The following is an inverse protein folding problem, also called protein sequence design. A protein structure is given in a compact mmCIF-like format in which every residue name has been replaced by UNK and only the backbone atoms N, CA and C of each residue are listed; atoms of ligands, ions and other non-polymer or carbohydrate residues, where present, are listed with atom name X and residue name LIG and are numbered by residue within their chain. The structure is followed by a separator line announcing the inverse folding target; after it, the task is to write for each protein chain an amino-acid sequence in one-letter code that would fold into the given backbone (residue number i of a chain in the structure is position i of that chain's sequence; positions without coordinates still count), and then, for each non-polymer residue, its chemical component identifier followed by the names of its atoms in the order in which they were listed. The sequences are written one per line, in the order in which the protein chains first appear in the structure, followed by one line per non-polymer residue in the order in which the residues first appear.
data_IF_222338600704
#
_entry.id   IF_222338600704
#
_cell.length_a   1.000
_cell.length_b   1.000
_cell.length_c   1.000
_cell.angle_alpha   90.00
_cell.angle_beta   90.00
_cell.angle_gamma   90.00
#
_symmetry.space_group_name_H-M   'P 1'
#
loop_
_entity.id
_entity.type
_entity.pdbx_description
1 polymer ?
#
# COMPACT_ATOMS: atom_id res chain seq x y z
N UNK A 1 -3.33 28.76 -26.12
CA UNK A 1 -4.37 29.57 -26.69
C UNK A 1 -5.65 29.56 -26.51
N UNK A 2 -6.28 29.48 -26.24
CA UNK A 2 -7.61 29.94 -25.70
C UNK A 2 -7.58 30.44 -24.34
N UNK A 3 -6.79 30.62 -23.27
CA UNK A 3 -6.84 31.24 -22.11
C UNK A 3 -6.13 32.54 -22.49
N UNK A 4 -5.10 32.52 -22.82
CA UNK A 4 -4.92 33.47 -23.54
C UNK A 4 -5.46 34.29 -24.48
N UNK A 5 -6.74 34.32 -25.64
CA UNK A 5 -7.59 34.93 -25.91
C UNK A 5 -8.65 35.08 -24.71
N UNK A 6 -8.74 34.57 -23.79
CA UNK A 6 -9.87 35.12 -22.54
C UNK A 6 -9.20 36.21 -21.84
N UNK A 7 -7.81 35.81 -21.39
CA UNK A 7 -6.70 36.88 -20.64
C UNK A 7 -7.04 38.52 -21.64
N UNK A 8 -6.79 38.31 -23.49
CA UNK A 8 -6.48 39.84 -23.66
C UNK A 8 -7.72 39.71 -24.49
N UNK A 9 -9.22 39.42 -24.51
CA UNK A 9 -10.27 40.04 -25.47
C UNK A 9 -10.53 40.92 -25.16
N UNK A 10 -10.66 41.26 -24.52
CA UNK A 10 -11.04 42.91 -23.63
C UNK A 10 -10.47 44.06 -24.47
N UNK A 11 -9.13 43.73 -24.50
CA UNK A 11 -8.37 45.12 -24.86
C UNK A 11 -8.07 44.40 -26.73
N UNK A 12 -8.01 43.59 -27.04
CA UNK A 12 -7.21 43.66 -28.27
C UNK A 12 -9.05 43.46 -29.30
N UNK A 13 -9.84 42.38 -28.68
CA UNK A 13 -10.93 41.33 -29.81
C UNK A 13 -10.29 40.35 -29.80
N UNK A 14 -11.42 39.27 -30.13
CA UNK A 14 -11.09 38.05 -30.59
C UNK A 14 -10.96 37.62 -31.81
N UNK A 15 -11.35 38.10 -32.72
CA UNK A 15 -10.72 38.20 -33.93
C UNK A 15 -9.58 38.57 -34.49
N UNK A 16 -9.22 39.51 -34.05
CA UNK A 16 -7.56 40.38 -34.30
C UNK A 16 -6.80 39.32 -33.18
N UNK A 17 -6.74 38.79 -32.02
CA UNK A 17 -6.02 37.99 -31.48
C UNK A 17 -5.97 36.29 -32.58
N UNK A 18 -7.32 36.03 -32.76
CA UNK A 18 -7.50 34.62 -33.84
C UNK A 18 -6.83 34.63 -35.04
N UNK A 19 -6.08 35.88 -35.50
CA UNK A 19 -6.00 36.39 -36.87
C UNK A 19 -4.14 35.67 -37.09
N UNK A 20 -3.62 36.03 -35.30
CA UNK A 20 -2.35 36.49 -34.71
C UNK A 20 -1.95 34.46 -34.78
N UNK A 21 -3.13 33.91 -33.50
CA UNK A 21 -2.64 32.60 -33.17
C UNK A 21 -3.56 31.90 -34.11
N UNK A 22 -3.15 30.69 -34.72
CA UNK A 22 -3.63 29.98 -35.65
C UNK A 22 -4.97 28.97 -35.36
N UNK A 23 -5.52 29.98 -34.60
CA UNK A 23 -7.19 29.19 -34.25
C UNK A 23 -8.57 30.85 -34.92
N UNK A 24 -9.77 29.05 -35.52
CA UNK A 24 -10.26 30.07 -36.41
C UNK A 24 -11.23 30.71 -35.04
N UNK A 25 -11.96 31.68 -35.03
CA UNK A 25 -12.69 32.80 -34.34
C UNK A 25 -13.86 31.58 -33.60
N UNK A 26 -14.33 30.88 -34.43
CA UNK A 26 -15.62 29.93 -34.40
C UNK A 26 -15.33 28.93 -33.34
N UNK A 27 -14.08 28.51 -33.80
CA UNK A 27 -13.47 27.47 -32.69
C UNK A 27 -13.49 27.66 -31.44
N UNK A 28 -13.32 29.46 -31.34
CA UNK A 28 -13.29 29.93 -29.72
C UNK A 28 -14.36 30.02 -28.87
N UNK A 29 -15.33 30.72 -29.82
CA UNK A 29 -16.82 30.86 -29.90
C UNK A 29 -17.43 29.88 -29.08
N UNK A 30 -17.01 28.48 -29.63
CA UNK A 30 -17.88 27.24 -29.78
C UNK A 30 -17.48 26.23 -27.93
N UNK A 31 -16.53 26.84 -28.23
CA UNK A 31 -15.59 26.36 -26.98
C UNK A 31 -15.92 27.37 -25.70
N UNK A 32 -15.82 28.23 -25.75
CA UNK A 32 -17.12 29.97 -24.88
C UNK A 32 -18.09 29.23 -24.60
N UNK A 33 -19.02 28.82 -25.42
CA UNK A 33 -20.70 28.50 -25.36
C UNK A 33 -20.79 26.68 -24.93
N UNK A 34 -19.78 26.14 -24.86
CA UNK A 34 -19.96 24.94 -24.08
C UNK A 34 -19.17 25.14 -22.84
N UNK A 35 -18.36 25.97 -22.36
CA UNK A 35 -17.82 26.35 -21.06
C UNK A 35 -19.06 26.88 -20.10
N UNK A 36 -19.71 28.24 -20.77
CA UNK A 36 -20.84 28.81 -20.48
C UNK A 36 -22.13 27.87 -20.35
N UNK A 37 -22.39 26.71 -20.93
CA UNK A 37 -23.71 25.59 -20.92
C UNK A 37 -23.00 23.88 -21.87
N UNK A 38 -22.94 23.63 -20.13
CA UNK A 38 -22.31 22.37 -19.95
C UNK A 38 -23.27 21.12 -21.28
N UNK A 39 -24.95 21.53 -21.50
CA UNK A 39 -25.77 20.83 -22.38
C UNK A 39 -24.89 20.87 -23.92
N UNK A 40 -24.56 21.54 -24.30
CA UNK A 40 -23.72 21.82 -25.57
C UNK A 40 -22.51 20.99 -26.05
N UNK A 41 -21.82 20.70 -24.47
CA UNK A 41 -20.64 19.52 -24.65
C UNK A 41 -20.71 18.37 -25.53
N UNK A 42 -20.07 17.31 -25.89
CA UNK A 42 -20.06 16.30 -26.15
C UNK A 42 -20.21 15.67 -25.94
N UNK A 43 -21.04 14.42 -26.25
CA UNK A 43 -21.47 12.97 -24.82
C UNK A 43 -20.14 12.61 -24.63
N UNK A 44 -18.99 12.76 -25.63
CA UNK A 44 -17.87 12.32 -24.79
C UNK A 44 -16.99 13.06 -23.49
N UNK A 45 -17.14 14.37 -23.77
CA UNK A 45 -16.59 15.44 -22.99
C UNK A 45 -17.77 15.38 -21.24
N UNK A 46 -18.50 15.05 -21.67
CA UNK A 46 -19.46 14.77 -20.54
C UNK A 46 -19.16 13.52 -19.68
N UNK A 47 -19.05 12.64 -20.19
CA UNK A 47 -18.54 11.30 -20.15
C UNK A 47 -17.06 11.38 -19.30
N UNK A 48 -15.83 11.73 -19.92
CA UNK A 48 -15.04 12.52 -19.28
C UNK A 48 -14.79 13.13 -18.16
N UNK A 49 -15.73 14.15 -18.10
CA UNK A 49 -16.36 14.65 -16.55
C UNK A 49 -16.63 14.13 -15.47
N UNK A 50 -17.08 12.86 -15.99
CA UNK A 50 -18.36 12.66 -14.79
C UNK A 50 -17.33 11.30 -14.64
N UNK A 51 -16.85 10.64 -15.37
CA UNK A 51 -15.36 9.76 -15.39
C UNK A 51 -14.11 10.64 -14.29
N UNK A 52 -13.99 11.44 -14.67
CA UNK A 52 -12.84 12.21 -14.05
C UNK A 52 -13.01 12.67 -12.62
N UNK A 53 -14.41 12.48 -12.05
CA UNK A 53 -14.73 13.36 -10.93
C UNK A 53 -14.43 11.33 -10.06
N UNK A 54 -15.07 10.15 -10.81
CA UNK A 54 -14.84 8.83 -10.19
C UNK A 54 -13.61 8.56 -9.80
N UNK A 55 -12.73 8.96 -10.99
CA UNK A 55 -10.82 9.02 -10.91
C UNK A 55 -10.48 9.23 -9.82
N UNK A 56 -10.28 10.78 -9.73
CA UNK A 56 -10.68 11.05 -8.67
C UNK A 56 -10.66 11.06 -6.95
N UNK A 57 -12.06 10.24 -6.82
CA UNK A 57 -12.41 9.75 -5.37
C UNK A 57 -11.47 8.65 -5.59
N UNK A 58 -11.71 7.34 -6.08
CA UNK A 58 -10.72 6.41 -6.26
C UNK A 58 -9.47 6.85 -5.64
N UNK A 59 -8.53 7.79 -6.60
CA UNK A 59 -7.58 7.80 -5.83
C UNK A 59 -7.35 8.45 -4.70
N UNK A 60 -8.19 9.70 -4.25
CA UNK A 60 -8.53 10.03 -2.81
C UNK A 60 -8.63 9.12 -2.04
N UNK A 61 -9.47 8.09 -1.83
CA UNK A 61 -9.30 6.98 -0.91
C UNK A 61 -9.09 5.98 -0.96
N UNK A 62 -8.11 6.12 -1.92
CA UNK A 62 -6.75 5.25 -1.78
C UNK A 62 -5.24 6.16 -1.13
N UNK A 63 -5.72 7.16 -0.48
CA UNK A 63 -4.59 7.44 -0.01
C UNK A 63 -3.32 8.01 -1.06
N UNK A 64 -3.87 9.11 -2.08
CA UNK A 64 -3.58 9.15 -3.81
C UNK A 64 -2.23 8.08 -4.20
N UNK A 65 -1.92 6.80 -3.15
CA UNK A 65 -1.20 6.31 -3.36
C UNK A 65 -1.69 5.13 -5.43
N UNK A 66 -2.84 5.31 -5.88
CA UNK A 66 -2.59 4.34 -6.95
C UNK A 66 -2.20 4.66 -8.07
N UNK A 67 -1.63 4.72 -9.01
CA UNK A 67 -1.28 4.79 -10.65
C UNK A 67 -2.55 4.46 -10.87
N UNK A 68 -2.65 4.49 -12.84
CA UNK A 68 -3.60 4.38 -13.71
C UNK A 68 -3.69 2.84 -13.75
N UNK A 69 -3.16 2.21 -13.82
CA UNK A 69 -3.75 0.47 -13.43
C UNK A 69 -4.36 0.47 -11.99
N UNK A 70 -3.80 0.50 -10.99
CA UNK A 70 -4.74 0.30 -9.64
C UNK A 70 -5.93 1.51 -9.91
N UNK A 71 -6.42 2.64 -10.34
CA UNK A 71 -7.15 3.19 -9.95
C UNK A 71 -8.07 2.57 -11.43
N UNK A 72 -7.78 1.78 -12.70
CA UNK A 72 -8.70 1.45 -13.42
C UNK A 72 -9.66 -0.40 -12.99
N UNK A 73 -8.28 -0.65 -12.10
CA UNK A 73 -8.48 -2.26 -11.88
C UNK A 73 -9.84 -1.44 -10.40
N UNK A 74 -9.53 -0.85 -9.67
CA UNK A 74 -11.01 -0.36 -9.15
C UNK A 74 -11.89 -0.08 -9.24
N UNK A 75 -11.91 1.28 -10.70
CA UNK A 75 -13.38 1.10 -11.33
C UNK A 75 -13.99 0.23 -11.49
N UNK A 76 -13.33 -0.99 -12.25
CA UNK A 76 -13.57 -2.22 -12.91
C UNK A 76 -14.44 -2.93 -11.51
N UNK A 77 -13.81 -2.97 -10.33
CA UNK A 77 -14.31 -3.87 -9.40
C UNK A 77 -15.47 -3.21 -9.34
N UNK A 78 -15.86 -1.60 -9.03
CA UNK A 78 -17.10 -0.98 -8.76
C UNK A 78 -18.33 -1.23 -10.21
N UNK A 79 -17.70 -2.08 -10.87
CA UNK A 79 -18.61 -2.10 -12.61
C UNK A 79 -18.93 -1.09 -13.57
N UNK A 80 -17.89 0.09 -12.98
CA UNK A 80 -17.58 0.74 -14.18
C UNK A 80 -16.47 0.54 -15.44
N UNK A 81 -17.53 0.13 -17.01
CA UNK A 81 -16.66 -0.44 -17.79
C UNK A 81 -15.99 0.50 -18.20
N UNK A 82 -14.48 0.79 -18.51
CA UNK A 82 -13.97 1.68 -18.92
C UNK A 82 -12.11 1.32 -19.24
N UNK A 83 -12.06 1.97 -20.90
CA UNK A 83 -10.93 1.57 -21.19
C UNK A 83 -9.47 2.23 -20.39
N UNK A 84 -9.08 1.01 -20.35
CA UNK A 84 -7.14 1.80 -19.24
C UNK A 84 -6.57 2.99 -19.78
N UNK A 85 -6.45 3.32 -21.25
CA UNK A 85 -5.99 3.95 -21.78
C UNK A 85 -6.92 5.78 -21.67
N UNK A 86 -8.15 5.27 -21.03
CA UNK A 86 -9.23 6.90 -21.00
C UNK A 86 -8.81 6.89 -19.48
N UNK A 87 -8.32 6.17 -18.50
CA UNK A 87 -8.01 6.34 -17.33
C UNK A 87 -6.59 7.36 -17.12
N UNK A 88 -5.39 6.27 -17.78
CA UNK A 88 -4.92 6.97 -18.18
C UNK A 88 -4.41 8.09 -18.62
N UNK A 89 -5.36 8.58 -19.71
CA UNK A 89 -5.39 9.91 -20.37
C UNK A 89 -5.94 11.30 -19.03
N UNK A 90 -7.26 10.71 -18.73
CA UNK A 90 -7.81 11.16 -18.18
C UNK A 90 -6.63 11.56 -16.53
N UNK A 91 -6.07 10.70 -15.64
CA UNK A 91 -5.17 11.10 -14.91
C UNK A 91 -3.87 12.34 -14.94
N UNK A 92 -3.83 12.11 -15.89
CA UNK A 92 -2.25 12.77 -17.07
C UNK A 92 -2.95 14.19 -17.03
N UNK A 93 -4.07 14.38 -17.31
CA UNK A 93 -5.32 15.38 -17.62
C UNK A 93 -5.17 16.33 -16.04
N UNK A 94 -5.88 15.70 -14.87
CA UNK A 94 -5.98 16.17 -14.09
C UNK A 94 -4.62 16.05 -13.08
N UNK A 95 -3.64 15.85 -13.43
CA UNK A 95 -2.31 15.62 -12.89
C UNK A 95 -2.09 14.66 -11.68
N UNK A 96 -2.91 13.71 -11.86
CA UNK A 96 -2.94 12.56 -10.85
C UNK A 96 -2.01 11.35 -10.81
N UNK A 97 -1.00 11.25 -9.62
CA UNK A 97 0.19 10.34 -10.00
C UNK A 97 0.02 9.88 -9.08
N UNK A 98 0.61 7.94 -9.26
CA UNK A 98 0.10 7.37 -8.18
C UNK A 98 2.27 7.00 -7.66
N UNK A 99 2.31 6.58 -6.43
CA UNK A 99 3.58 6.61 -5.78
C UNK A 99 4.46 5.16 -6.30
N UNK A 100 5.44 6.00 -6.53
CA UNK A 100 6.52 5.21 -6.85
C UNK A 100 7.58 4.66 -5.50
N UNK A 101 7.83 2.82 -5.02
CA UNK A 101 9.23 2.98 -4.21
C UNK A 101 10.13 3.44 -4.95
N UNK A 102 11.10 4.28 -4.15
CA UNK A 102 12.40 4.68 -4.22
C UNK A 102 13.44 3.52 -4.05
N UNK A 103 14.51 3.23 -4.26
CA UNK A 103 15.66 2.69 -3.59
C UNK A 103 15.59 2.29 -2.08
N UNK A 104 15.88 1.18 -1.47
CA UNK A 104 15.63 0.59 -0.48
C UNK A 104 16.73 1.01 0.03
N UNK A 105 17.18 1.55 1.49
CA UNK A 105 17.88 1.86 2.07
C UNK A 105 18.55 0.82 3.34
N UNK A 106 19.64 0.01 3.08
CA UNK A 106 19.56 -1.32 4.28
C UNK A 106 19.86 -0.78 6.00
N UNK A 107 18.95 -1.10 6.81
CA UNK A 107 18.69 -0.25 8.01
C UNK A 107 19.18 -1.64 9.26
N UNK A 108 19.12 -2.39 8.92
CA UNK A 108 19.64 -3.42 10.06
C UNK A 108 20.92 -3.77 10.33
N UNK A 109 21.13 -4.02 11.75
CA UNK A 109 22.44 -4.53 11.88
C UNK A 109 22.41 -6.20 12.66
N UNK A 110 23.46 -6.90 11.75
CA UNK A 110 23.37 -8.20 12.08
C UNK A 110 23.91 -8.64 13.64
N UNK A 111 23.62 -9.27 14.48
CA UNK A 111 24.64 -9.71 15.64
C UNK A 111 25.03 -11.48 14.93
N UNK A 112 26.01 -11.32 14.39
CA UNK A 112 26.94 -12.53 14.04
C UNK A 112 27.16 -13.22 15.05
N UNK A 113 27.11 -13.44 16.36
CA UNK A 113 27.55 -14.35 17.77
C UNK A 113 26.49 -15.01 18.38
N UNK A 114 25.22 -14.38 18.12
CA UNK A 114 24.32 -14.59 18.82
C UNK A 114 23.30 -16.11 18.37
N UNK A 115 23.35 -17.19 19.53
CA UNK A 115 22.78 -18.45 19.10
C UNK A 115 21.52 -18.51 18.05
N UNK A 116 21.18 -18.92 17.05
CA UNK A 116 19.73 -18.17 16.27
C UNK A 116 19.49 -19.73 15.65
N UNK A 117 17.49 -19.85 15.86
CA UNK A 117 17.14 -20.87 15.31
C UNK A 117 17.27 -20.88 13.30
N UNK A 118 17.34 -22.18 13.33
CA UNK A 118 17.53 -22.70 11.43
C UNK A 118 16.67 -21.89 10.80
N UNK A 119 17.33 -21.11 9.70
CA UNK A 119 16.38 -20.89 8.27
C UNK A 119 15.83 -22.29 8.10
N UNK A 120 14.26 -22.16 8.06
CA UNK A 120 13.37 -23.12 7.48
C UNK A 120 12.79 -22.45 6.41
N UNK A 121 12.66 -21.22 6.28
CA UNK A 121 12.30 -21.09 4.60
C UNK A 121 12.79 -20.53 3.37
N UNK A 122 13.87 -20.47 3.79
CA UNK A 122 14.91 -21.10 2.60
C UNK A 122 14.66 -19.91 1.46
N UNK A 123 14.32 -18.91 1.47
CA UNK A 123 14.25 -18.04 0.49
C UNK A 123 12.27 -18.21 -0.69
N UNK A 124 11.58 -18.96 0.41
CA UNK A 124 9.95 -19.55 -0.09
C UNK A 124 9.39 -18.88 0.49
N UNK A 125 9.19 -17.66 0.03
CA UNK A 125 8.11 -16.59 0.84
C UNK A 125 6.50 -17.16 0.47
N UNK A 126 6.56 -18.10 0.28
CA UNK A 126 4.91 -18.68 -0.38
C UNK A 126 4.42 -19.28 0.64
N UNK A 127 2.63 -19.70 0.70
CA UNK A 127 2.18 -20.72 2.28
C UNK A 127 0.64 -21.04 1.35
N UNK A 128 0.33 -22.22 1.30
CA UNK A 128 -0.65 -22.52 1.18
C UNK A 128 -1.94 -22.11 1.46
N UNK A 129 -1.92 -21.79 2.45
CA UNK A 129 -3.11 -21.72 4.04
C UNK A 129 -2.80 -20.04 5.03
N UNK A 130 -3.28 -19.65 5.19
CA UNK A 130 -3.48 -18.35 6.27
C UNK A 130 -2.43 -18.85 7.79
N UNK A 131 -1.89 -18.54 8.56
CA UNK A 131 -1.53 -19.01 9.49
C UNK A 131 -0.16 -20.26 9.18
N UNK A 132 0.04 -20.12 8.46
CA UNK A 132 1.86 -21.15 7.85
C UNK A 132 2.75 -20.59 7.81
N UNK A 133 3.27 -19.25 7.59
CA UNK A 133 4.29 -18.48 7.75
C UNK A 133 3.76 -17.18 8.09
N UNK A 134 4.68 -16.74 8.84
CA UNK A 134 4.39 -15.02 9.39
C UNK A 134 6.00 -14.90 9.60
N UNK A 135 6.17 -13.32 8.46
CA UNK A 135 7.39 -12.67 8.35
C UNK A 135 7.73 -11.41 9.50
N UNK A 136 8.36 -11.60 10.04
CA UNK A 136 8.50 -10.17 10.91
C UNK A 136 9.80 -9.36 10.51
N UNK A 137 9.48 -7.94 10.52
CA UNK A 137 10.86 -6.79 10.24
C UNK A 137 9.77 -5.32 10.98
N UNK A 138 10.94 -4.71 11.35
CA UNK A 138 10.83 -3.66 11.77
C UNK A 138 11.64 -2.51 10.96
N UNK A 139 11.24 -1.35 11.03
CA UNK A 139 11.63 0.24 9.98
C UNK A 139 11.60 1.38 11.03
N UNK A 140 12.31 2.21 10.92
CA UNK A 140 12.19 3.50 11.71
C UNK A 140 11.51 5.13 10.41
N UNK A 141 10.85 5.66 11.37
CA UNK A 141 10.66 6.84 10.76
C UNK A 141 11.01 8.05 11.52
N UNK A 142 11.94 9.07 11.25
CA UNK A 142 12.03 10.22 11.19
C UNK A 142 11.14 10.90 11.87
N UNK A 143 10.71 11.66 13.65
CA UNK A 143 9.75 12.54 13.76
C UNK A 143 10.48 13.56 14.05
N UNK A 144 10.41 14.65 14.67
CA UNK A 144 10.62 16.19 15.07
C UNK A 144 11.24 15.62 16.57
N UNK A 145 10.62 14.57 17.01
CA UNK A 145 11.00 14.10 18.58
C UNK A 145 12.70 13.57 18.76
N UNK A 146 12.16 12.85 17.39
CA UNK A 146 13.83 11.48 17.37
C UNK A 146 13.41 10.40 16.49
N UNK A 147 13.76 9.87 16.60
CA UNK A 147 13.45 8.66 15.77
C UNK A 147 12.21 7.53 16.11
N UNK A 148 11.02 6.97 15.66
CA UNK A 148 10.50 5.97 16.25
C UNK A 148 9.95 4.71 15.16
N UNK A 149 10.32 3.56 15.88
CA UNK A 149 9.92 2.59 15.38
C UNK A 149 9.05 1.58 14.98
N UNK A 150 9.34 0.97 13.60
CA UNK A 150 7.62 0.46 13.78
C UNK A 150 7.95 -0.77 13.36
N UNK A 151 7.37 -2.06 13.96
CA UNK A 151 7.58 -3.52 13.49
C UNK A 151 6.03 -3.70 13.26
N UNK A 152 6.42 -4.60 12.13
CA UNK A 152 5.18 -5.33 11.55
C UNK A 152 5.28 -7.00 11.68
N UNK A 153 4.23 -7.48 11.96
CA UNK A 153 4.55 -9.00 11.56
C UNK A 153 3.18 -9.49 10.47
N UNK A 154 3.75 -10.22 9.12
CA UNK A 154 2.90 -10.48 7.84
C UNK A 154 2.56 -11.47 8.07
N UNK A 155 1.39 -12.27 7.68
CA UNK A 155 0.83 -13.72 6.89
C UNK A 155 1.26 -13.27 5.87
N UNK A 156 2.44 -14.66 5.49
CA UNK A 156 3.01 -14.56 4.24
C UNK A 156 1.98 -15.32 2.76
N UNK A 157 0.56 -16.11 3.35
CA UNK A 157 -0.57 -16.24 1.98
C UNK A 157 -1.02 -15.12 1.80
N UNK A 158 -1.54 -14.16 1.98
CA UNK A 158 -2.49 -13.41 1.66
C UNK A 158 -1.69 -12.18 1.97
N UNK A 159 -0.41 -11.92 2.64
CA UNK A 159 0.44 -10.60 3.21
C UNK A 159 -0.92 -9.77 3.96
N UNK A 160 -1.39 -10.18 4.68
CA UNK A 160 -2.33 -9.11 5.63
C UNK A 160 -0.84 -9.38 6.65
N UNK A 161 -1.12 -7.90 7.13
CA UNK A 161 -0.28 -7.60 8.57
C UNK A 161 -0.90 -7.88 9.95
N UNK A 162 -0.92 -9.13 10.24
CA UNK A 162 -1.52 -9.77 11.45
C UNK A 162 -1.73 -8.71 12.74
N UNK A 163 -0.23 -7.96 12.89
CA UNK A 163 0.36 -7.90 13.95
C UNK A 163 1.20 -6.01 13.76
N UNK A 164 1.36 -5.65 14.48
CA UNK A 164 2.22 -4.12 14.07
C UNK A 164 2.28 -3.39 15.88
N UNK A 165 3.06 -2.73 15.62
CA UNK A 165 3.73 -1.64 16.64
C UNK A 165 4.47 -0.10 16.78
N UNK A 166 4.32 0.47 17.06
CA UNK A 166 5.14 1.88 17.28
C UNK A 166 5.31 1.89 18.33
N UNK A 167 6.78 2.36 18.35
CA UNK A 167 7.22 2.44 19.80
C UNK A 167 8.57 3.96 19.38
N UNK A 168 9.12 4.45 20.35
CA UNK A 168 9.72 5.40 20.60
C UNK A 168 10.94 4.39 21.04
N UNK A 169 11.14 3.22 21.23
CA UNK A 169 12.18 2.47 21.70
C UNK A 169 12.31 1.27 20.68
N UNK A 170 13.87 1.12 20.45
CA UNK A 170 14.03 -0.09 19.21
C UNK A 170 13.95 -1.28 20.67
N UNK A 171 14.00 -1.48 21.84
CA UNK A 171 13.80 -3.08 22.54
C UNK A 171 13.16 -3.88 22.00
N UNK A 172 13.55 -5.09 22.55
CA UNK A 172 12.80 -6.27 22.26
C UNK A 172 11.45 -5.81 22.48
N UNK A 173 10.59 -5.06 23.39
CA UNK A 173 9.64 -5.73 24.34
C UNK A 173 8.53 -4.72 23.14
N UNK A 174 9.07 -3.93 21.91
CA UNK A 174 8.11 -3.27 20.78
C UNK A 174 7.88 -4.39 19.78
N UNK A 175 8.56 -5.07 19.24
CA UNK A 175 8.92 -6.00 18.39
C UNK A 175 7.80 -7.72 19.36
N UNK A 176 8.20 -7.49 20.52
CA UNK A 176 7.05 -8.64 21.18
C UNK A 176 5.61 -7.95 21.18
N UNK A 177 5.21 -7.28 21.55
CA UNK A 177 4.11 -6.09 21.34
C UNK A 177 3.46 -6.52 20.14
N UNK A 178 4.05 -6.21 19.23
CA UNK A 178 3.71 -6.86 17.65
C UNK A 178 3.54 -8.21 17.45
N UNK A 179 3.90 -8.81 17.98
CA UNK A 179 4.00 -10.82 18.32
C UNK A 179 2.70 -10.75 19.30
N UNK A 180 2.41 -10.25 20.16
CA UNK A 180 1.15 -10.54 21.06
C UNK A 180 0.04 -9.81 20.52
N UNK A 181 0.09 -9.10 19.71
CA UNK A 181 -1.34 -8.44 19.16
C UNK A 181 -1.85 -9.74 17.43
N UNK A 182 -0.91 -9.96 16.94
CA UNK A 182 -0.67 -11.08 16.10
C UNK A 182 -1.40 -12.74 16.52
N UNK A 183 -0.78 -13.15 17.34
CA UNK A 183 -1.21 -14.39 18.15
C UNK A 183 -2.54 -14.29 19.02
N UNK A 184 -3.33 -13.00 19.87
CA UNK A 184 -4.05 -12.68 20.29
C UNK A 184 -5.25 -12.82 19.37
N UNK A 185 -4.93 -11.74 17.71
CA UNK A 185 -5.76 -11.40 17.34
C UNK A 185 -6.17 -12.95 15.79
N UNK A 186 -5.07 -13.97 15.82
CA UNK A 186 -5.31 -14.91 15.39
C UNK A 186 -5.46 -16.28 15.63
N UNK A 187 -5.27 -16.49 17.04
CA UNK A 187 -5.03 -17.47 17.64
C UNK A 187 -4.70 -18.92 16.93
N UNK A 188 -3.56 -18.82 16.54
CA UNK A 188 -3.51 -19.95 15.95
C UNK A 188 -3.31 -21.44 16.86
N UNK A 189 -3.68 -22.54 16.05
CA UNK A 189 -3.23 -24.00 16.84
C UNK A 189 -2.19 -24.37 16.98
N UNK A 190 -2.08 -24.87 18.43
CA UNK A 190 -0.57 -24.96 18.89
C UNK A 190 0.25 -25.93 18.14
N UNK A 191 -0.53 -27.02 17.30
CA UNK A 191 -0.32 -28.02 16.30
C UNK A 191 0.02 -27.19 14.95
N UNK A 192 -0.67 -26.15 14.66
CA UNK A 192 -1.03 -25.96 13.39
C UNK A 192 0.30 -25.74 13.04
N UNK A 193 1.32 -25.73 12.97
CA UNK A 193 2.80 -25.61 11.86
C UNK A 193 2.88 -24.42 11.35
N UNK A 194 2.67 -23.25 12.18
CA UNK A 194 2.88 -21.82 11.90
C UNK A 194 4.56 -21.55 12.39
N UNK A 195 4.90 -21.44 11.09
CA UNK A 195 6.49 -20.89 10.95
C UNK A 195 6.52 -19.17 11.27
N UNK A 196 7.23 -18.92 12.22
CA UNK A 196 7.80 -17.05 12.42
C UNK A 196 8.93 -17.41 11.57
N UNK A 197 8.99 -16.27 10.54
CA UNK A 197 10.45 -15.79 10.33
C UNK A 197 10.75 -14.53 10.38
N UNK A 198 11.87 -14.26 10.95
CA UNK A 198 12.82 -13.00 10.46
C UNK A 198 14.13 -12.91 10.57
N UNK A 199 14.20 -11.62 10.36
CA UNK A 199 15.68 -11.20 9.80
C UNK A 199 16.73 -11.73 11.37
N UNK A 200 17.71 -11.77 11.42
CA UNK A 200 19.17 -12.01 12.64
C UNK A 200 19.09 -10.59 13.42
N UNK A 201 18.33 -10.06 13.53
CA UNK A 201 17.91 -8.64 14.17
C UNK A 201 18.34 -8.88 15.68
N UNK A 202 18.95 -8.41 16.25
CA UNK A 202 18.85 -8.68 18.48
C UNK A 202 17.43 -8.69 18.98
N UNK A 203 16.61 -8.07 18.57
CA UNK A 203 15.62 -7.96 19.08
C UNK A 203 14.49 -9.21 18.86
N UNK A 204 14.87 -9.79 18.00
CA UNK A 204 13.89 -11.25 17.24
C UNK A 204 14.87 -12.37 17.95
N UNK A 205 16.17 -12.16 18.13
CA UNK A 205 16.68 -13.62 18.70
C UNK A 205 17.03 -13.36 20.41
N UNK A 206 16.26 -12.31 20.60
CA UNK A 206 16.02 -12.22 22.12
C UNK A 206 15.66 -13.50 22.87
N UNK A 207 15.80 -14.22 23.72
CA UNK A 207 15.17 -15.17 24.59
C UNK A 207 14.62 -15.14 24.91
N UNK A 208 13.74 -13.86 25.35
CA UNK A 208 12.33 -13.44 25.84
C UNK A 208 11.14 -13.68 24.37
N UNK A 209 11.87 -13.48 23.11
CA UNK A 209 11.05 -12.99 22.12
C UNK A 209 11.01 -14.93 21.89
N UNK A 210 12.23 -15.57 21.62
CA UNK A 210 12.01 -17.29 21.71
C UNK A 210 11.03 -17.83 22.12
N UNK A 211 11.44 -17.88 23.34
CA UNK A 211 10.16 -18.37 24.67
C UNK A 211 9.00 -18.21 24.32
N UNK A 212 8.47 -16.91 24.40
CA UNK A 212 7.30 -16.96 24.20
C UNK A 212 6.93 -17.10 22.49
N UNK A 213 7.31 -17.28 21.54
CA UNK A 213 7.06 -18.02 20.35
C UNK A 213 6.63 -19.81 20.54
N UNK A 214 7.55 -20.23 21.64
CA UNK A 214 7.51 -21.58 21.90
C UNK A 214 6.89 -22.08 22.63
N UNK A 215 6.46 -20.55 23.64
CA UNK A 215 5.10 -20.69 24.70
C UNK A 215 3.52 -21.16 23.45
N UNK A 216 3.74 -20.69 22.68
CA UNK A 216 2.36 -19.95 21.66
C UNK A 216 2.47 -21.36 20.77
N UNK A 217 3.38 -22.25 20.48
CA UNK A 217 3.64 -23.64 20.04
C UNK A 217 3.93 -23.04 18.38
N UNK A 218 4.56 -22.01 17.95
CA UNK A 218 5.13 -21.45 16.67
C UNK A 218 6.47 -21.63 16.30
N UNK A 219 6.95 -22.14 15.30
CA UNK A 219 8.57 -22.40 14.91
C UNK A 219 8.78 -21.21 14.89
N UNK A 220 10.34 -20.62 15.33
CA UNK A 220 10.95 -20.21 15.03
C UNK A 220 12.32 -20.21 13.85
N UNK A 221 11.93 -19.49 12.94
CA UNK A 221 12.96 -19.21 12.18
C UNK A 221 13.95 -18.15 11.33
N UNK A 222 14.84 -17.79 11.57
CA UNK A 222 15.72 -16.94 11.09
C UNK A 222 16.51 -16.28 10.11
N UNK A 223 16.82 -15.79 9.46
CA UNK A 223 17.41 -15.67 8.49
C UNK A 223 18.98 -15.70 8.30
N UNK A 224 19.60 -15.85 7.52
CA UNK A 224 21.11 -16.18 7.25
C UNK A 224 21.93 -15.03 7.30
N UNK A 225 23.18 -14.72 8.18
CA UNK A 225 24.16 -13.34 8.21
C UNK A 225 24.19 -12.52 6.40
N UNK A 226 23.96 -11.51 6.85
CA UNK A 226 24.21 -10.47 5.93
C UNK A 226 23.61 -10.57 4.13
N UNK A 227 22.58 -11.79 4.26
CA UNK A 227 21.60 -12.21 3.11
C UNK A 227 20.51 -10.60 3.02
N UNK A 228 20.11 -10.07 2.28
CA UNK A 228 19.05 -8.98 2.39
C UNK A 228 17.99 -10.04 1.59
N UNK A 229 18.02 -11.37 1.25
CA UNK A 229 16.87 -11.69 -0.01
C UNK A 229 15.98 -12.37 1.17
N UNK A 230 16.86 -13.06 2.45
CA UNK A 230 16.42 -13.69 3.36
C UNK A 230 14.59 -13.67 3.89
N UNK A 231 14.35 -12.02 3.98
CA UNK A 231 13.21 -10.98 4.64
C UNK A 231 12.51 -10.35 3.66
N UNK A 232 12.51 -10.95 2.34
CA UNK A 232 12.49 -9.85 0.94
C UNK A 232 11.18 -9.01 1.24
N UNK A 233 10.25 -10.33 1.42
CA UNK A 233 8.72 -9.73 1.56
C UNK A 233 8.46 -8.56 2.65
N UNK A 234 8.73 -9.00 3.81
CA UNK A 234 8.71 -8.14 4.98
C UNK A 234 9.30 -6.77 4.92
N UNK A 235 10.61 -6.40 4.09
CA UNK A 235 11.23 -5.40 3.48
C UNK A 235 10.40 -4.73 2.58
N UNK A 236 9.33 -6.07 1.76
CA UNK A 236 8.72 -5.44 0.29
C UNK A 236 7.14 -4.31 1.25
N UNK A 237 6.98 -4.87 2.22
CA UNK A 237 5.78 -4.20 2.93
C UNK A 237 6.27 -3.03 3.93
N UNK A 238 7.43 -2.70 4.49
CA UNK A 238 8.08 -1.74 5.21
C UNK A 238 8.54 -0.96 3.71
N UNK A 239 8.95 -0.95 3.02
CA UNK A 239 9.10 -0.15 1.62
C UNK A 239 8.01 0.34 1.15
N UNK A 240 6.63 -0.34 0.93
CA UNK A 240 5.53 0.07 0.42
C UNK A 240 5.00 1.10 1.82
N UNK A 241 4.95 0.70 3.01
CA UNK A 241 4.99 1.89 3.91
C UNK A 241 5.12 3.14 3.92
N UNK A 242 6.50 3.03 4.47
CA UNK A 242 7.30 4.40 3.52
C UNK A 242 7.31 4.88 2.82
N UNK A 243 6.88 4.60 1.68
CA UNK A 243 6.56 5.25 0.16
C UNK A 243 4.88 5.90 0.23
N UNK A 244 4.32 5.07 0.69
CA UNK A 244 2.65 5.07 0.77
C UNK A 244 2.31 6.10 1.77
N UNK A 245 2.92 6.27 3.06
CA UNK A 245 2.58 6.71 3.82
C UNK A 245 3.18 7.77 4.47
N UNK A 246 5.03 7.26 4.98
CA UNK A 246 5.66 8.12 5.76
C UNK A 246 6.67 9.05 5.16
N UNK A 247 7.19 9.02 3.76
CA UNK A 247 7.41 9.76 2.61
C UNK A 247 6.90 10.70 2.66
N UNK A 248 5.62 10.85 2.65
CA UNK A 248 4.78 12.03 2.09
C UNK A 248 4.60 13.20 2.78
N UNK A 249 4.74 13.13 3.88
CA UNK A 249 4.52 14.38 4.66
C UNK A 249 5.75 14.47 5.87
N UNK A 250 5.97 15.47 7.05
CA UNK A 250 6.71 15.54 7.68
C UNK A 250 6.23 14.88 9.32
N UNK A 251 7.07 14.48 10.52
CA UNK A 251 6.24 14.01 11.80
C UNK A 251 6.19 14.08 12.54
N UNK A 252 5.11 15.33 13.48
CA UNK A 252 5.99 15.91 14.27
C UNK A 252 6.16 14.78 15.87
N UNK A 253 5.22 13.51 16.24
CA UNK A 253 5.55 13.26 17.52
C UNK A 253 4.91 11.27 17.23
N UNK A 254 5.36 10.57 18.07
CA UNK A 254 5.05 9.11 17.97
C UNK A 254 3.68 8.93 18.20
N UNK A 255 2.57 9.63 18.35
CA UNK A 255 0.88 9.61 18.50
C UNK A 255 0.47 9.60 17.13
N UNK A 256 1.04 10.68 16.38
CA UNK A 256 0.74 11.08 15.23
C UNK A 256 1.34 9.78 13.87
N UNK A 257 2.27 9.00 14.18
CA UNK A 257 2.82 7.94 12.95
C UNK A 257 1.66 7.32 13.53
N UNK A 258 1.76 7.12 14.85
CA UNK A 258 0.88 5.92 15.30
C UNK A 258 -0.68 5.85 15.18
N UNK A 259 -0.70 6.62 15.03
CA UNK A 259 -2.95 7.09 14.19
C UNK A 259 -2.47 6.93 12.81
N UNK A 260 -1.49 6.98 11.85
CA UNK A 260 -1.48 7.32 10.66
C UNK A 260 -1.28 5.35 10.07
N UNK A 261 -0.38 5.25 11.04
CA UNK A 261 0.12 3.36 10.69
C UNK A 261 -1.45 2.85 10.99
N UNK A 262 -2.02 2.85 11.95
CA UNK A 262 -3.78 2.08 11.80
C UNK A 262 -4.14 2.18 11.10
N UNK A 263 -4.72 3.95 10.73
CA UNK A 263 -5.53 3.92 9.24
C UNK A 263 -4.39 3.34 7.91
N UNK A 264 -3.58 3.26 7.99
CA UNK A 264 -2.98 2.62 6.64
C UNK A 264 -2.55 1.26 6.91
N UNK A 265 -2.89 0.46 7.76
CA UNK A 265 -2.44 -0.93 8.23
C UNK A 265 -4.21 -1.36 7.49
N UNK A 266 -5.09 -0.50 7.98
CA UNK A 266 -6.49 -1.09 7.85
C UNK A 266 -6.88 -0.82 6.25
N UNK A 267 -6.31 0.09 6.02
CA UNK A 267 -6.57 0.13 4.46
C UNK A 267 -5.80 -0.65 3.27
N UNK A 268 -4.54 -0.69 4.09
CA UNK A 268 -3.48 -1.83 3.52
C UNK A 268 -4.55 -3.38 3.45
N UNK A 269 -4.97 -3.79 4.46
CA UNK A 269 -5.31 -5.08 4.75
C UNK A 269 -6.78 -5.37 3.95
N UNK A 270 -7.91 -4.21 4.09
CA UNK A 270 -9.23 -4.18 3.65
C UNK A 270 -9.24 -3.91 1.94
N UNK A 271 -8.67 -2.69 1.73
CA UNK A 271 -8.66 -1.88 0.47
C UNK A 271 -7.42 -2.03 -0.74
N UNK A 272 -6.60 -2.02 -0.12
CA UNK A 272 -5.07 -1.70 -0.74
C UNK A 272 -4.81 -3.16 -1.83
N UNK A 273 -5.33 -2.87 -3.34
CA UNK A 273 -5.07 -3.77 -4.34
C UNK A 273 -3.39 -4.68 -4.01
N UNK A 274 -3.81 -5.75 -4.23
CA UNK A 274 -2.09 -6.80 -4.45
C UNK A 274 -2.08 -7.02 -5.25
N UNK A 275 -0.78 -6.64 -5.97
CA UNK A 275 -0.62 -7.58 -7.32
C UNK A 275 -0.40 -9.17 -7.59
N UNK A 276 0.57 -9.77 -6.28
CA UNK A 276 0.93 -10.66 -6.34
C UNK A 276 -0.40 -11.79 -5.90
N UNK A 277 -0.88 -11.22 -4.70
CA UNK A 277 -2.46 -12.26 -4.96
C UNK A 277 -3.60 -11.84 -5.34
N UNK A 278 -3.68 -11.24 -6.74
CA UNK A 278 -4.36 -11.26 -7.77
C UNK A 278 -5.12 -10.07 -7.63
N UNK A 279 -4.80 -8.72 -7.57
CA UNK A 279 -5.06 -7.49 -7.64
C UNK A 279 -6.65 -7.34 -6.63
N UNK A 280 -6.50 -7.84 -5.60
CA UNK A 280 -7.39 -8.00 -4.50
C UNK A 280 -6.87 -7.62 -2.91
N UNK A 281 -7.48 -6.79 -2.25
CA UNK A 281 -6.96 -6.84 -0.57
C UNK A 281 -6.09 -8.07 0.07
N UNK A 282 -5.67 -7.62 0.70
CA UNK A 282 -5.55 -9.16 1.96
C UNK A 282 -6.45 -9.89 2.70
N UNK A 283 -7.51 -9.13 3.07
CA UNK A 283 -8.57 -9.53 3.78
C UNK A 283 -9.48 -10.64 3.07
N UNK A 284 -9.79 -10.10 1.26
CA UNK A 284 -10.47 -10.78 0.50
C UNK A 284 -9.60 -11.73 0.32
N UNK A 285 -8.44 -12.15 0.23
CA UNK A 285 -7.44 -12.95 -0.27
C UNK A 285 -7.93 -14.28 0.59
N UNK A 286 -8.31 -14.18 1.83
CA UNK A 286 -7.99 -14.94 3.07
C UNK A 286 -9.14 -15.57 3.40
N UNK A 287 -10.32 -14.37 2.81
CA UNK A 287 -12.23 -14.77 2.78
C UNK A 287 -12.37 -15.60 2.21
N UNK A 288 -12.12 -15.00 0.88
CA UNK A 288 -12.14 -16.46 -0.52
C UNK A 288 -11.61 -17.36 0.24
N UNK A 289 -10.26 -17.66 0.48
CA UNK A 289 -9.41 -18.91 1.03
C UNK A 289 -10.74 -20.25 1.84
N UNK A 290 -10.92 -19.24 3.00
CA UNK A 290 -11.91 -20.29 4.29
C UNK A 290 -13.37 -20.56 3.06
N UNK A 291 -13.80 -19.63 2.40
CA UNK A 291 -15.01 -20.02 1.73
C UNK A 291 -14.93 -21.26 1.00
N UNK A 292 -13.65 -21.31 -0.35
CA UNK A 292 -13.15 -22.70 -0.80
C UNK A 292 -13.68 -23.45 0.24
N UNK A 293 -12.96 -23.42 1.35
CA UNK A 293 -12.71 -24.66 2.01
C UNK A 293 -13.81 -25.03 2.60
N UNK A 294 -14.32 -24.20 2.91
CA UNK A 294 -16.21 -24.73 3.79
C UNK A 294 -17.04 -25.27 2.17
N UNK A 295 -17.00 -24.66 1.08
CA UNK A 295 -17.57 -25.27 -0.03
C UNK A 295 -16.72 -27.06 -0.28
N UNK A 296 -15.45 -26.92 -0.01
CA UNK A 296 -14.88 -28.22 -0.38
C UNK A 296 -15.42 -29.37 0.96
N UNK A 297 -15.70 -28.89 1.95
CA UNK A 297 -15.91 -29.65 3.12
C UNK A 297 -17.59 -29.80 3.16
N UNK A 298 -18.76 -28.86 2.50
CA UNK A 298 -19.86 -29.31 1.86
C UNK A 298 -20.31 -30.49 0.94
N UNK A 299 -18.96 -30.39 0.14
CA UNK A 299 -19.20 -31.59 -1.12
C UNK A 299 -18.71 -32.74 -1.19
N UNK A 300 -17.94 -32.76 0.37
CA UNK A 300 -17.54 -34.04 0.62
C UNK A 300 -18.11 -34.56 1.71
#
# INVERSE_FOLDING_TARGET
MKAFIDDHRVVYGVEPICKVLPIAPSTYYLHAARQANPELRSTRAKQDEALSQQIRRVWDENFQNYGARKVWLQLKREGLTVARCTVERLMKNLGLKGVRRGKSIKTTISDADAACPLDRVNRQFSAERPNALWVADFTYVKTWQGFVYVAFVIDVFARYIVGWKVSSSAHTNFVLDALEQALHDRQPARDGGLIHHSDRGVQYVSIRYTERLAEAGVEASVGSVGDSYDNALAETINGLYKAELIHKQSWKHREAVELATLTWVDWFNHRRLLGPIGNMPPAEAEARYYQQLSESAKAA
#
